data_IF_478310956382
#
_entry.id   IF_478310956382
#
_cell.length_a   1.000
_cell.length_b   1.000
_cell.length_c   1.000
_cell.angle_alpha   90.00
_cell.angle_beta   90.00
_cell.angle_gamma   90.00
#
_symmetry.space_group_name_H-M   'P 1'
#
loop_
_entity.id
_entity.type
_entity.pdbx_description
1 polymer ?
#
# COMPACT_ATOMS: atom_id res chain seq x y z
N UNK A 1 -7.07 15.19 8.91
CA UNK A 1 -5.96 14.89 7.23
C UNK A 1 -4.77 15.36 7.38
N UNK A 2 -4.58 16.15 7.95
CA UNK A 2 -3.16 17.01 7.80
C UNK A 2 -2.29 16.07 8.67
N UNK A 3 -2.38 15.32 9.81
CA UNK A 3 -2.06 14.42 10.48
C UNK A 3 -1.84 13.13 9.88
N UNK A 4 -2.89 12.41 9.38
CA UNK A 4 -2.89 11.27 8.27
C UNK A 4 -1.63 11.44 7.30
N UNK A 5 -1.28 12.82 6.52
CA UNK A 5 -0.42 12.90 5.78
C UNK A 5 0.73 13.16 6.63
N UNK A 6 0.93 13.82 7.36
CA UNK A 6 2.36 13.87 8.06
C UNK A 6 3.09 12.32 8.70
N UNK A 7 1.99 11.42 8.71
CA UNK A 7 1.96 10.12 8.98
C UNK A 7 2.86 9.63 7.74
N UNK A 8 2.56 9.55 6.32
CA UNK A 8 2.87 9.06 5.47
C UNK A 8 4.11 9.96 4.91
N UNK A 9 4.79 10.76 5.44
CA UNK A 9 5.81 12.01 5.11
C UNK A 9 7.04 10.93 6.59
N UNK A 10 7.11 9.89 7.50
CA UNK A 10 7.29 10.50 8.74
C UNK A 10 8.93 9.51 7.51
N UNK A 11 10.52 9.84 8.41
CA UNK A 11 11.24 9.19 7.80
C UNK A 11 11.16 7.94 7.39
N UNK A 12 10.97 7.13 8.52
CA UNK A 12 11.04 5.84 8.83
C UNK A 12 9.91 5.02 7.84
N UNK A 13 8.31 5.50 8.11
CA UNK A 13 7.70 5.08 6.55
C UNK A 13 8.14 5.33 5.32
N UNK A 14 8.68 6.50 4.88
CA UNK A 14 8.98 6.47 3.68
C UNK A 14 10.46 5.60 3.21
N UNK A 15 11.58 5.43 4.58
CA UNK A 15 12.24 4.59 3.86
C UNK A 15 12.13 3.26 4.01
N UNK A 16 10.95 2.63 4.79
CA UNK A 16 10.71 1.30 4.47
C UNK A 16 9.62 1.33 3.22
N UNK A 17 8.99 2.34 2.80
CA UNK A 17 8.46 2.61 1.33
C UNK A 17 9.26 2.15 0.31
N UNK A 18 10.49 3.12 0.24
CA UNK A 18 11.71 2.78 -0.57
C UNK A 18 11.63 1.32 -0.79
N UNK A 19 11.90 0.58 0.52
CA UNK A 19 13.04 -0.82 0.05
C UNK A 19 11.25 -1.42 -0.26
N UNK A 20 10.43 -1.34 0.43
CA UNK A 20 9.31 -2.35 -0.69
C UNK A 20 9.45 -2.20 -1.89
N UNK A 21 9.07 -1.00 -2.14
CA UNK A 21 8.85 -0.49 -3.89
C UNK A 21 10.32 -0.93 -4.76
N UNK A 22 11.56 -1.29 -3.93
CA UNK A 22 12.29 -1.89 -4.64
C UNK A 22 12.47 -3.38 -5.13
N UNK A 23 11.26 -4.13 -4.44
CA UNK A 23 11.44 -5.66 -4.07
C UNK A 23 10.56 -5.91 -6.18
N UNK A 24 10.72 -7.39 -6.28
CA UNK A 24 10.53 -7.73 -7.21
C UNK A 24 8.56 -8.03 -7.49
N UNK A 25 7.74 -7.70 -7.96
CA UNK A 25 6.55 -8.51 -7.98
C UNK A 25 6.21 -9.92 -7.57
N UNK A 26 5.39 -9.82 -6.54
CA UNK A 26 5.02 -11.35 -6.27
C UNK A 26 6.18 -12.16 -5.14
N UNK A 27 7.09 -11.37 -4.66
CA UNK A 27 7.88 -11.49 -3.96
C UNK A 27 7.82 -12.41 -2.92
N UNK A 28 8.16 -13.44 -2.45
CA UNK A 28 7.66 -14.62 -1.03
C UNK A 28 8.97 -14.09 0.10
N UNK A 29 8.60 -14.38 1.16
CA UNK A 29 9.67 -14.08 2.16
C UNK A 29 11.17 -14.41 1.91
N UNK A 30 11.16 -15.46 1.30
CA UNK A 30 12.34 -15.50 0.67
C UNK A 30 13.30 -14.95 -0.14
N UNK A 31 12.61 -14.14 -1.28
CA UNK A 31 13.10 -13.22 -1.83
C UNK A 31 12.59 -11.90 -0.98
N UNK A 32 12.32 -11.83 -0.58
CA UNK A 32 12.29 -10.13 0.57
C UNK A 32 13.65 -10.47 0.89
N UNK A 33 13.92 -11.64 2.27
CA UNK A 33 15.32 -11.74 2.47
C UNK A 33 16.75 -11.53 1.98
N UNK A 34 16.35 -12.29 0.69
CA UNK A 34 17.71 -11.99 -0.10
C UNK A 34 17.72 -10.51 -1.03
N UNK A 35 16.67 -9.90 -0.89
CA UNK A 35 17.02 -8.49 -1.95
C UNK A 35 16.97 -7.38 -0.55
N UNK A 36 16.59 -7.32 0.33
CA UNK A 36 15.97 -6.58 1.45
C UNK A 36 17.29 -7.12 2.81
N UNK A 37 17.55 -8.17 3.08
CA UNK A 37 18.87 -8.39 3.96
C UNK A 37 17.57 -8.93 4.78
N UNK A 38 18.65 -8.72 6.30
CA UNK A 38 17.61 -9.72 7.42
C UNK A 38 16.54 -9.24 7.97
N UNK A 39 16.25 -7.87 7.78
CA UNK A 39 15.65 -6.75 8.33
C UNK A 39 14.61 -6.58 7.42
N UNK A 40 14.82 -7.08 6.83
CA UNK A 40 14.03 -6.88 5.52
C UNK A 40 12.18 -6.62 5.70
N UNK A 41 11.45 -7.90 6.50
CA UNK A 41 10.38 -8.28 7.09
C UNK A 41 9.90 -6.94 7.68
N UNK A 42 10.87 -6.61 8.73
CA UNK A 42 10.20 -5.16 9.41
C UNK A 42 9.59 -4.08 9.08
N UNK A 43 10.68 -3.69 7.71
CA UNK A 43 10.25 -2.92 6.43
C UNK A 43 8.39 -3.46 5.58
N UNK A 44 8.55 -4.32 5.19
CA UNK A 44 7.25 -5.25 4.79
C UNK A 44 6.40 -4.77 6.10
N UNK A 45 6.82 -4.95 7.31
CA UNK A 45 5.58 -5.25 8.00
C UNK A 45 5.03 -3.99 8.58
N UNK A 46 6.01 -2.48 8.60
CA UNK A 46 5.39 -1.23 8.45
C UNK A 46 4.88 -0.43 7.71
N UNK A 47 5.21 -1.14 6.31
CA UNK A 47 4.02 -0.92 5.00
C UNK A 47 2.97 -1.14 4.82
N UNK A 48 2.92 -2.30 5.41
CA UNK A 48 2.03 -3.22 5.63
C UNK A 48 0.84 -2.55 6.44
N UNK A 49 1.26 -2.74 7.96
CA UNK A 49 0.92 -2.03 8.72
C UNK A 49 0.30 -0.76 8.78
N UNK A 50 0.45 0.23 7.74
CA UNK A 50 0.57 1.88 7.55
C UNK A 50 -0.92 1.29 6.67
N UNK A 51 -0.86 0.60 5.32
CA UNK A 51 -2.25 0.33 4.74
C UNK A 51 -3.21 -0.15 5.01
N UNK A 52 -2.91 -0.72 5.94
CA UNK A 52 -4.02 -1.53 6.88
C UNK A 52 -4.71 -0.92 7.50
N UNK A 53 -3.88 0.19 8.35
CA UNK A 53 -4.56 1.15 8.77
C UNK A 53 -5.75 2.04 7.73
N UNK A 54 -4.84 2.25 6.82
CA UNK A 54 -5.34 3.21 5.89
C UNK A 54 -6.49 2.34 5.40
N UNK A 55 -6.87 1.15 5.32
CA UNK A 55 -7.70 0.63 4.75
C UNK A 55 -9.54 0.68 5.91
N UNK A 56 -8.95 0.51 7.23
CA UNK A 56 -10.03 0.66 8.15
C UNK A 56 -10.19 2.14 8.18
N UNK A 57 -9.49 2.68 7.99
CA UNK A 57 -10.47 4.65 8.19
C UNK A 57 -11.03 4.62 6.59
N UNK A 58 -10.99 3.75 5.68
CA UNK A 58 -11.35 3.98 4.81
C UNK A 58 -12.98 3.10 4.85
N UNK A 59 -12.69 1.81 5.15
CA UNK A 59 -13.71 1.43 5.71
C UNK A 59 -15.05 1.74 6.71
N UNK A 60 -13.92 2.97 7.62
CA UNK A 60 -15.20 3.21 8.52
C UNK A 60 -15.27 4.66 8.55
N UNK A 61 -15.50 4.99 6.51
CA UNK A 61 -15.78 6.54 6.37
C UNK A 61 -15.24 7.50 6.98
N UNK A 62 -13.74 7.29 7.65
CA UNK A 62 -13.31 8.41 8.42
C UNK A 62 -12.25 8.89 7.72
N UNK A 63 -11.99 8.27 5.90
CA UNK A 63 -10.87 8.95 4.93
C UNK A 63 -12.02 8.30 3.89
N UNK A 64 -11.75 8.98 2.67
CA UNK A 64 -12.75 8.96 1.80
C UNK A 64 -12.00 8.30 0.62
N UNK A 65 -12.26 7.44 -0.23
CA UNK A 65 -11.31 6.55 -1.19
C UNK A 65 -11.26 7.97 -1.88
N UNK A 66 -11.50 8.63 -2.71
CA UNK A 66 -11.19 9.83 -3.42
C UNK A 66 -9.78 10.62 -2.93
N UNK A 67 -10.02 10.84 -1.61
CA UNK A 67 -8.29 11.53 -0.97
C UNK A 67 -7.33 10.42 -0.82
N UNK A 68 -7.60 8.87 -1.15
CA UNK A 68 -6.49 7.92 -1.21
C UNK A 68 -5.96 8.01 -2.47
N UNK A 69 -6.93 7.64 -3.49
CA UNK A 69 -6.60 8.23 -4.40
C UNK A 69 -6.00 9.51 -4.81
N UNK A 70 -6.05 10.54 -4.10
CA UNK A 70 -5.89 12.01 -4.75
C UNK A 70 -3.87 11.75 -4.31
N UNK A 71 -3.54 10.99 -2.72
CA UNK A 71 -2.58 11.06 -2.18
C UNK A 71 -1.71 9.58 -2.21
N UNK A 72 -2.60 8.52 -2.57
CA UNK A 72 -1.98 7.20 -2.37
C UNK A 72 -1.77 6.10 -3.41
N UNK A 73 -2.57 6.56 -4.49
CA UNK A 73 -2.67 5.21 -4.98
C UNK A 73 -1.91 4.78 -6.09
N UNK A 74 -1.20 5.34 -6.20
CA UNK A 74 0.28 4.53 -6.81
C UNK A 74 1.09 4.04 -5.86
N UNK A 75 1.74 4.08 -4.86
CA UNK A 75 2.58 3.69 -3.74
C UNK A 75 1.38 2.70 -3.08
N UNK A 76 0.29 2.51 -2.43
CA UNK A 76 -0.10 1.91 -2.81
C UNK A 76 -0.61 0.30 -3.42
N UNK A 77 -1.01 0.32 -4.68
CA UNK A 77 -1.26 -0.29 -5.38
C UNK A 77 0.18 -0.92 -6.14
N UNK A 78 1.32 -0.10 -6.08
CA UNK A 78 2.68 -0.83 -6.62
C UNK A 78 2.94 -1.74 -4.92
N UNK A 79 2.78 -1.15 -3.78
CA UNK A 79 2.94 -1.99 -2.48
C UNK A 79 2.36 -2.99 -2.75
N UNK A 80 0.68 -3.31 -3.02
CA UNK A 80 0.18 -4.50 -3.05
C UNK A 80 0.62 -5.74 -4.01
N UNK A 81 0.98 -5.02 -5.02
CA UNK A 81 1.79 -5.95 -5.89
C UNK A 81 3.12 -6.56 -5.81
N UNK A 82 3.88 -5.53 -4.96
CA UNK A 82 5.42 -6.44 -4.65
C UNK A 82 4.52 -7.08 -3.18
N UNK A 83 3.81 -7.43 -2.32
CA UNK A 83 3.45 -8.20 -1.13
C UNK A 83 2.65 -8.85 -1.53
N UNK A 84 1.73 -8.66 -2.55
CA UNK A 84 0.74 -9.97 -2.53
C UNK A 84 0.93 -11.34 -1.92
N UNK A 85 2.29 -11.48 -2.78
CA UNK A 85 2.33 -13.17 -2.29
C UNK A 85 3.06 -13.64 -1.29
N UNK A 86 3.57 -12.24 -0.59
CA UNK A 86 4.03 -12.58 0.80
C UNK A 86 3.13 -12.41 2.35
N UNK A 87 1.96 -11.96 1.58
CA UNK A 87 0.69 -11.55 2.76
C UNK A 87 -0.12 -13.16 2.45
N UNK A 88 -0.63 -14.05 1.32
CA UNK A 88 -1.06 -15.17 1.01
C UNK A 88 -0.14 -15.62 2.14
N UNK A 89 1.55 -16.01 1.68
CA UNK A 89 2.26 -17.13 2.94
C UNK A 89 1.76 -16.70 3.93
N UNK A 90 2.61 -15.44 4.42
CA UNK A 90 1.54 -15.12 5.96
C UNK A 90 0.38 -15.81 6.66
N UNK A 91 -0.78 -15.28 5.46
CA UNK A 91 -1.85 -15.76 6.12
C UNK A 91 -1.86 -17.48 6.51
N UNK A 92 -1.16 -18.14 5.43
CA UNK A 92 -1.03 -19.65 5.68
C UNK A 92 -0.20 -20.41 7.19
N UNK A 93 1.11 -19.55 7.29
CA UNK A 93 2.01 -19.64 8.05
C UNK A 93 1.92 -19.27 9.54
N UNK A 94 0.72 -18.30 9.85
CA UNK A 94 -0.54 -17.67 10.83
C UNK A 94 -1.54 -18.38 11.05
N UNK A 95 -2.17 -19.59 10.00
CA UNK A 95 -3.30 -19.73 10.12
C UNK A 95 -4.25 -18.75 10.36
N UNK A 96 -4.31 -17.45 9.52
CA UNK A 96 -5.12 -16.68 9.95
C UNK A 96 -5.21 -15.71 9.09
N UNK A 97 -6.85 -16.26 8.29
CA UNK A 97 -6.87 -15.33 6.49
C UNK A 97 -7.29 -14.31 6.69
N UNK A 98 -7.38 -13.36 7.95
CA UNK A 98 -7.27 -12.12 8.25
C UNK A 98 -5.92 -11.26 8.43
N UNK A 99 -4.87 -12.01 7.80
CA UNK A 99 -3.64 -11.15 7.70
C UNK A 99 -3.36 -9.86 6.67
N UNK A 100 -3.74 -8.84 6.88
CA UNK A 100 -3.40 -7.62 5.83
C UNK A 100 -4.95 -8.25 4.84
N UNK A 101 -5.77 -8.07 5.75
CA UNK A 101 -7.10 -7.69 5.47
C UNK A 101 -7.24 -6.93 4.33
N UNK A 102 -7.40 -5.37 5.62
CA UNK A 102 -7.52 -4.13 4.88
C UNK A 102 -6.65 -3.51 4.02
N UNK A 103 -5.54 -3.73 3.89
CA UNK A 103 -4.81 -3.40 2.78
C UNK A 103 -4.99 -4.25 1.50
N UNK A 104 -5.36 -5.41 1.81
CA UNK A 104 -6.04 -6.39 0.40
C UNK A 104 -7.04 -5.62 0.14
N UNK A 105 -8.19 -5.57 0.53
CA UNK A 105 -8.89 -5.03 0.47
C UNK A 105 -9.42 -3.84 -0.27
N UNK A 106 -8.50 -2.68 0.65
CA UNK A 106 -8.37 -1.16 0.05
C UNK A 106 -7.11 -1.29 -1.47
N UNK A 107 -6.13 -2.30 -1.52
CA UNK A 107 -6.12 -2.39 -2.79
C UNK A 107 -6.64 -2.36 -3.84
N UNK A 108 -7.80 -3.83 -3.71
CA UNK A 108 -8.73 -4.48 -4.75
C UNK A 108 -9.78 -2.90 -4.70
N UNK A 109 -9.87 -2.43 -4.33
CA UNK A 109 -10.77 -1.11 -4.26
C UNK A 109 -10.45 -0.25 -5.44
N UNK A 110 -8.70 0.11 -5.21
CA UNK A 110 -7.58 0.99 -6.75
C UNK A 110 -8.05 0.50 -7.51
N UNK A 111 -7.82 -0.74 -7.77
CA UNK A 111 -7.31 -1.59 -8.88
C UNK A 111 -8.65 -1.57 -9.43
N UNK A 112 -9.96 -1.66 -8.71
CA UNK A 112 -11.38 -1.65 -9.87
C UNK A 112 -11.22 0.20 -10.39
N UNK A 113 -11.14 1.07 -9.20
CA UNK A 113 -10.83 2.23 -10.23
C UNK A 113 -10.39 2.67 -11.01
N UNK A 114 -9.20 1.74 -10.76
CA UNK A 114 -8.29 2.05 -12.56
C UNK A 114 -8.89 1.37 -13.37
N UNK A 115 -9.97 0.43 -13.23
CA UNK A 115 -10.27 -0.39 -14.39
C UNK A 115 -11.34 0.03 -15.18
N UNK A 116 -12.07 1.31 -14.36
CA UNK A 116 -13.38 2.06 -15.05
C UNK A 116 -12.93 3.85 -15.11
N UNK A 117 -11.93 3.65 -14.55
CA UNK A 117 -11.09 5.10 -14.58
C UNK A 117 -9.65 5.22 -15.01
N UNK A 118 -8.84 4.93 -15.77
CA UNK A 118 -7.35 4.53 -15.55
C UNK A 118 -6.72 5.97 -15.43
N UNK A 119 -5.90 6.09 -14.32
CA UNK A 119 -5.35 7.27 -13.64
C UNK A 119 -4.92 8.85 -14.93
N UNK A 120 -5.51 9.50 -14.65
CA UNK A 120 -4.87 10.39 -15.22
C UNK A 120 -4.46 11.68 -14.59
N UNK A 121 -2.87 12.04 -15.25
CA UNK A 121 -1.79 12.75 -14.29
C UNK A 121 -2.83 13.90 -13.86
N UNK A 122 -2.66 14.85 -12.61
CA UNK A 122 -3.11 15.99 -12.15
C UNK A 122 -3.08 17.35 -13.28
N UNK A 123 -1.67 17.14 -13.48
CA UNK A 123 -1.14 18.20 -14.41
C UNK A 123 -1.86 18.49 -15.55
N UNK A 124 -2.28 17.11 -16.33
CA UNK A 124 -2.68 17.39 -17.52
C UNK A 124 -4.27 17.10 -17.21
N UNK A 125 -5.14 16.22 -16.28
CA UNK A 125 -6.42 16.77 -15.92
C UNK A 125 -7.50 17.97 -15.87
N UNK A 126 -5.95 18.63 -14.74
CA UNK A 126 -6.85 19.87 -14.45
C UNK A 126 -5.73 21.19 -14.69
N UNK A 127 -5.26 20.72 -15.91
CA UNK A 127 -4.61 21.81 -16.60
C UNK A 127 -5.14 22.69 -16.54
N UNK A 128 -5.87 22.93 -16.97
CA UNK A 128 -7.27 24.53 -17.03
C UNK A 128 -7.88 24.90 -15.56
N UNK A 129 -7.23 24.64 -14.51
CA UNK A 129 -8.48 24.71 -13.24
C UNK A 129 -7.80 25.96 -13.13
N UNK A 130 -9.28 26.51 -12.04
CA UNK A 130 -9.61 28.24 -11.93
C UNK A 130 -9.65 27.97 -10.60
#
# INVERSE_FOLDING_TARGET
MLELVRSFQSPAFTAALRRVLSLPDGADSAKIREVLGPDGEDAVYLVSLTWESLGVLVYRRQVTLDLVDDFFSGPLVISWRKLKVYSEEWRRTLNRETGNEWFHWLAERMLEREKTAPPIPAYIAHRHWR
#
